data_IF_759377030778
#
_entry.id   IF_759377030778
#
_cell.length_a   1.000
_cell.length_b   1.000
_cell.length_c   1.000
_cell.angle_alpha   90.00
_cell.angle_beta   90.00
_cell.angle_gamma   90.00
#
_symmetry.space_group_name_H-M   'P 1'
#
loop_
_entity.id
_entity.type
_entity.pdbx_description
1 polymer ?
#
# COMPACT_ATOMS: atom_id res chain seq x y z
N UNK A 1 42.68 9.00 -14.59
CA UNK A 1 41.40 9.42 -13.98
C UNK A 1 40.28 8.31 -14.11
N UNK A 2 39.97 8.39 -12.85
CA UNK A 2 38.89 6.57 -13.52
C UNK A 2 37.47 7.03 -12.94
N UNK A 3 36.88 6.66 -14.42
CA UNK A 3 35.49 6.88 -14.36
C UNK A 3 34.78 6.22 -13.56
N UNK A 4 34.14 6.54 -12.36
CA UNK A 4 32.74 6.02 -11.80
C UNK A 4 31.93 5.09 -12.54
N UNK A 5 31.69 4.21 -12.19
CA UNK A 5 30.56 3.48 -12.83
C UNK A 5 29.51 4.22 -12.81
N UNK A 6 28.20 4.71 -13.78
CA UNK A 6 26.76 5.43 -13.54
C UNK A 6 26.24 4.01 -12.62
N UNK A 7 25.83 4.81 -11.78
CA UNK A 7 24.88 3.90 -10.92
C UNK A 7 23.19 3.23 -11.59
N UNK A 8 23.60 2.14 -11.78
CA UNK A 8 21.92 1.42 -12.67
C UNK A 8 20.83 2.57 -12.12
N UNK A 9 20.31 3.36 -13.26
CA UNK A 9 18.83 3.51 -12.88
C UNK A 9 17.96 3.00 -12.67
N UNK A 10 16.98 3.29 -11.55
CA UNK A 10 16.21 2.66 -10.88
C UNK A 10 14.83 1.53 -11.75
N UNK A 11 15.36 0.95 -12.48
CA UNK A 11 14.12 -0.21 -13.42
C UNK A 11 12.57 -0.09 -12.36
N UNK A 12 12.29 -0.07 -11.88
CA UNK A 12 11.28 0.05 -10.70
C UNK A 12 11.31 1.47 -10.60
N UNK A 13 9.28 1.95 -10.85
CA UNK A 13 9.13 2.98 -10.52
C UNK A 13 9.34 3.85 -9.12
N UNK A 14 9.73 5.21 -8.89
CA UNK A 14 10.10 5.48 -7.77
C UNK A 14 9.07 5.92 -7.30
N UNK A 15 7.72 4.84 -7.45
CA UNK A 15 6.24 5.59 -6.71
C UNK A 15 5.74 4.20 -6.02
N UNK A 16 5.26 4.51 -4.83
CA UNK A 16 4.68 3.23 -3.77
C UNK A 16 2.97 3.68 -3.63
N UNK A 17 2.29 3.14 -3.71
CA UNK A 17 0.93 2.60 -3.22
C UNK A 17 0.80 2.13 -2.01
N UNK A 18 -0.21 3.05 -1.46
CA UNK A 18 -0.46 2.41 0.35
C UNK A 18 -1.83 2.31 0.41
N UNK A 19 -2.40 1.52 0.51
CA UNK A 19 -3.78 1.58 0.89
C UNK A 19 -4.13 0.83 2.31
N UNK A 20 -3.15 0.59 2.69
CA UNK A 20 -3.29 -0.29 4.67
C UNK A 20 -2.36 0.71 5.53
N UNK A 21 -1.94 0.42 6.58
CA UNK A 21 -1.55 1.11 7.63
C UNK A 21 -0.21 2.24 6.57
N UNK A 22 0.45 2.26 5.85
CA UNK A 22 1.26 2.66 5.51
C UNK A 22 0.90 4.18 4.67
N UNK A 23 -0.66 4.17 4.74
CA UNK A 23 -1.13 5.69 4.74
C UNK A 23 -1.35 6.47 5.88
N UNK A 24 -0.99 5.85 6.96
CA UNK A 24 -0.60 6.56 8.30
C UNK A 24 0.36 7.44 7.85
N UNK A 25 0.63 8.80 8.54
CA UNK A 25 1.83 9.54 7.85
C UNK A 25 3.00 9.24 9.13
N UNK A 26 2.72 8.69 9.99
CA UNK A 26 3.66 8.59 11.56
C UNK A 26 4.15 6.91 10.82
N UNK A 27 3.14 6.19 10.29
CA UNK A 27 4.12 5.00 10.35
C UNK A 27 5.09 5.16 8.98
N UNK A 28 4.55 5.48 7.74
CA UNK A 28 5.66 5.76 6.53
C UNK A 28 6.51 6.94 6.83
N UNK A 29 6.40 8.01 7.62
CA UNK A 29 7.72 8.77 8.22
C UNK A 29 9.15 7.35 9.68
N UNK A 30 8.59 7.05 9.90
CA UNK A 30 9.05 6.07 11.10
C UNK A 30 10.07 4.76 9.88
N UNK A 31 9.35 4.72 8.51
CA UNK A 31 9.73 3.55 7.69
C UNK A 31 10.81 3.72 6.78
N UNK A 32 10.39 5.36 6.51
CA UNK A 32 10.79 5.95 5.13
C UNK A 32 10.65 7.49 5.10
N UNK A 33 11.43 8.26 6.29
CA UNK A 33 11.70 9.84 6.31
C UNK A 33 11.53 10.44 4.70
N UNK A 34 12.15 10.03 4.21
CA UNK A 34 12.35 10.84 2.73
C UNK A 34 11.45 10.61 1.81
N UNK A 35 10.21 9.42 2.03
CA UNK A 35 8.82 9.57 1.31
C UNK A 35 8.08 10.69 1.29
N UNK A 36 7.47 11.19 -0.10
CA UNK A 36 6.84 12.62 -0.23
C UNK A 36 5.57 12.22 -1.13
N UNK A 37 4.74 12.98 -0.42
CA UNK A 37 3.57 12.47 -0.54
C UNK A 37 3.25 13.19 -1.85
N UNK A 38 2.64 12.68 -3.07
CA UNK A 38 2.08 12.77 -4.34
C UNK A 38 0.77 12.93 -4.57
N UNK A 39 -0.31 12.24 -4.28
CA UNK A 39 -1.35 12.45 -4.10
C UNK A 39 -2.03 11.31 -4.08
N UNK A 40 -3.63 11.46 -3.49
CA UNK A 40 -4.47 10.26 -3.70
C UNK A 40 -5.06 9.51 -4.88
N UNK A 41 -4.69 8.19 -4.99
CA UNK A 41 -5.27 7.54 -5.43
C UNK A 41 -6.12 6.33 -5.71
N UNK A 42 -6.41 5.55 -6.67
CA UNK A 42 -7.31 4.70 -6.47
C UNK A 42 -6.99 3.33 -7.44
N UNK A 43 -7.41 1.97 -7.34
CA UNK A 43 -7.09 0.76 -7.66
C UNK A 43 -8.22 0.39 -8.24
N UNK A 44 -8.41 0.50 -9.10
CA UNK A 44 -9.73 -0.09 -10.08
C UNK A 44 -9.75 -1.64 -10.08
N UNK A 45 -10.81 -2.49 -10.26
CA UNK A 45 -11.00 -3.27 -10.03
C UNK A 45 -10.52 -4.19 -9.55
N UNK A 46 -10.28 -3.84 -7.77
CA UNK A 46 -9.65 -4.49 -6.77
C UNK A 46 -10.66 -4.25 -5.83
N UNK A 47 -10.73 -5.39 -4.36
CA UNK A 47 -11.26 -4.57 -3.38
C UNK A 47 -10.76 -5.20 -2.08
N UNK A 48 -10.70 -4.36 -0.68
CA UNK A 48 -10.00 -4.04 0.57
C UNK A 48 -10.22 -5.49 0.92
N UNK A 49 -8.97 -6.04 1.09
CA UNK A 49 -9.73 -7.70 1.86
C UNK A 49 -8.67 -8.06 3.09
N UNK A 50 -8.96 -8.91 4.07
CA UNK A 50 -7.69 -8.76 5.45
C UNK A 50 -7.30 -10.49 4.62
N UNK A 51 -6.29 -11.03 4.22
CA UNK A 51 -6.16 -12.56 3.94
C UNK A 51 -4.76 -12.35 4.72
N UNK A 52 -4.51 -12.30 5.17
CA UNK A 52 -3.34 -12.47 5.77
C UNK A 52 -3.41 -12.41 7.35
N UNK A 53 -3.04 -13.02 8.39
CA UNK A 53 -2.60 -12.77 9.74
C UNK A 53 -0.89 -11.54 9.79
N UNK A 54 -0.82 -10.85 10.64
CA UNK A 54 0.44 -10.28 11.10
C UNK A 54 0.68 -10.82 12.87
N UNK A 55 1.09 -11.56 12.95
CA UNK A 55 2.07 -12.09 14.21
C UNK A 55 1.86 -10.62 15.03
N UNK A 56 2.53 -9.90 15.16
CA UNK A 56 3.03 -8.02 15.45
C UNK A 56 1.81 -7.84 15.86
N UNK A 57 1.08 -8.10 14.88
CA UNK A 57 -0.40 -6.66 14.97
C UNK A 57 -1.31 -7.78 15.80
N UNK A 58 -1.35 -9.13 15.84
CA UNK A 58 -2.58 -10.45 16.02
C UNK A 58 -3.23 -9.93 15.78
N UNK A 59 -3.54 -9.17 14.21
CA UNK A 59 -4.69 -8.96 13.40
C UNK A 59 -4.63 -9.65 12.04
N UNK A 60 -5.46 -9.24 10.94
CA UNK A 60 -5.86 -9.29 9.80
C UNK A 60 -5.46 -8.39 9.28
N UNK A 61 -4.44 -8.48 8.13
CA UNK A 61 -3.78 -7.35 7.64
C UNK A 61 -4.10 -6.84 6.34
N UNK A 62 -4.25 -5.67 5.62
CA UNK A 62 -4.82 -5.04 4.47
C UNK A 62 -4.15 -6.24 3.39
N UNK A 63 -4.15 -5.90 2.36
CA UNK A 63 -4.84 -6.81 1.46
C UNK A 63 -5.82 -6.21 0.14
N UNK A 64 -5.11 -6.59 -0.88
CA UNK A 64 -6.61 -5.91 -2.35
C UNK A 64 -6.17 -7.60 -3.02
N UNK A 65 -7.80 -7.64 -3.51
CA UNK A 65 -8.28 -8.85 -4.15
C UNK A 65 -9.02 -8.14 -5.26
N UNK A 66 -8.66 -8.86 -6.55
CA UNK A 66 -9.31 -8.92 -7.90
C UNK A 66 -11.31 -8.89 -7.43
N UNK A 67 -11.52 -7.70 -7.91
CA UNK A 67 -12.96 -7.54 -7.79
C UNK A 67 -13.58 -6.44 -9.22
N UNK A 68 -14.44 -6.94 -9.96
CA UNK A 68 -14.61 -5.89 -11.19
C UNK A 68 -15.81 -5.19 -10.47
N UNK A 69 -15.00 -3.84 -11.17
CA UNK A 69 -16.34 -2.49 -10.43
C UNK A 69 -16.16 -2.09 -9.68
N UNK A 70 -15.21 -3.17 -8.20
CA UNK A 70 -14.87 -2.43 -7.16
C UNK A 70 -13.98 -1.50 -7.28
N UNK A 71 -13.16 -0.80 -5.96
CA UNK A 71 -12.17 0.32 -6.33
C UNK A 71 -11.49 0.57 -4.68
N UNK A 72 -10.12 0.48 -4.77
CA UNK A 72 -9.38 0.47 -3.34
C UNK A 72 -8.87 2.04 -3.80
N UNK A 73 -9.13 2.68 -2.38
CA UNK A 73 -8.86 4.20 -2.39
C UNK A 73 -7.01 4.01 -1.43
N UNK A 74 -6.49 4.78 -2.13
CA UNK A 74 -4.59 4.73 -0.76
C UNK A 74 -4.48 6.16 -1.55
N UNK A 75 -3.40 6.20 -1.49
CA UNK A 75 -2.03 7.46 -1.23
C UNK A 75 -0.84 7.02 -1.93
N UNK A 76 -0.34 7.83 -3.17
CA UNK A 76 0.75 7.36 -3.85
C UNK A 76 1.63 8.33 -2.87
N UNK A 77 3.25 7.12 -2.46
CA UNK A 77 4.33 8.41 -2.19
C UNK A 77 5.41 8.57 -3.12
N UNK A 78 6.30 9.39 -3.36
CA UNK A 78 7.63 9.09 -4.44
C UNK A 78 8.61 8.54 -3.33
N UNK A 79 9.20 7.80 -3.53
CA UNK A 79 10.11 7.26 -2.46
C UNK A 79 11.61 7.72 -3.79
N UNK A 80 12.60 8.43 -2.79
CA UNK A 80 13.75 9.29 -2.93
C UNK A 80 15.05 8.18 -3.15
N UNK A 81 14.77 7.48 -2.55
CA UNK A 81 16.25 6.81 -2.35
C UNK A 81 16.01 4.92 -3.01
N UNK A 82 16.64 3.94 -2.88
CA UNK A 82 16.43 2.56 -2.89
C UNK A 82 16.38 1.83 -1.65
N UNK A 83 16.83 2.46 -0.75
CA UNK A 83 16.76 2.77 0.90
C UNK A 83 15.39 2.31 1.36
N UNK A 84 14.75 3.24 0.69
CA UNK A 84 12.91 3.07 0.90
C UNK A 84 12.30 2.26 0.54
N UNK A 85 12.25 1.76 -0.51
CA UNK A 85 11.97 0.28 -0.91
C UNK A 85 12.37 -0.57 -0.32
N UNK A 86 13.68 -1.10 0.04
CA UNK A 86 14.31 -2.03 0.90
C UNK A 86 13.70 -2.31 2.27
N UNK A 87 13.67 -0.65 2.54
CA UNK A 87 12.96 -0.84 4.05
C UNK A 87 11.16 -1.25 4.19
N UNK A 88 10.64 -1.22 3.15
CA UNK A 88 9.29 -1.60 2.52
C UNK A 88 9.37 -3.03 2.56
N UNK A 89 10.48 -3.46 1.72
CA UNK A 89 10.38 -4.37 1.48
C UNK A 89 10.10 -5.43 2.96
N UNK A 90 11.53 -5.29 3.64
CA UNK A 90 11.83 -5.58 4.56
C UNK A 90 10.25 -5.91 5.52
N UNK A 91 10.04 -4.89 5.93
CA UNK A 91 8.63 -4.40 6.07
C UNK A 91 7.52 -5.14 5.87
N UNK A 92 7.08 -5.64 4.80
CA UNK A 92 5.99 -6.54 3.83
C UNK A 92 7.06 -7.89 4.24
N UNK A 93 7.89 -8.15 4.23
CA UNK A 93 8.34 -9.60 4.45
C UNK A 93 8.62 -9.74 3.11
N UNK A 94 8.70 -9.19 1.92
CA UNK A 94 8.99 -9.79 0.77
C UNK A 94 10.67 -9.18 0.52
N UNK A 95 11.39 -10.75 -0.20
CA UNK A 95 12.36 -10.36 -0.67
C UNK A 95 13.13 -10.67 -2.18
N UNK A 96 13.69 -9.40 -2.88
CA UNK A 96 13.44 -10.08 -4.33
C UNK A 96 14.20 -11.17 -4.67
N UNK A 97 13.89 -12.09 -5.76
CA UNK A 97 14.49 -12.99 -6.26
C UNK A 97 14.20 -14.20 -5.00
N UNK A 98 13.56 -14.21 -4.16
CA UNK A 98 12.83 -15.52 -3.62
C UNK A 98 11.46 -15.70 -3.58
N UNK A 99 11.36 -17.09 -3.95
CA UNK A 99 9.80 -17.53 -4.40
C UNK A 99 9.23 -17.98 -2.63
N UNK A 100 10.26 -18.69 -1.99
CA UNK A 100 9.10 -19.25 -0.88
C UNK A 100 9.71 -18.23 0.27
N UNK A 101 8.35 -18.70 1.51
CA UNK A 101 8.01 -17.59 2.49
C UNK A 101 7.81 -16.03 2.45
N UNK A 102 7.86 -15.71 1.87
CA UNK A 102 7.49 -14.13 1.50
C UNK A 102 6.11 -14.08 1.97
N UNK A 103 5.89 -12.83 2.65
CA UNK A 103 4.52 -12.34 3.44
C UNK A 103 3.51 -12.07 2.47
N UNK A 104 4.41 -11.05 1.78
CA UNK A 104 3.43 -10.04 0.41
C UNK A 104 4.22 -10.49 -0.84
N UNK A 105 3.51 -9.86 -2.16
CA UNK A 105 4.44 -10.13 -2.87
C UNK A 105 4.47 -8.57 -3.42
N UNK A 106 6.05 -8.30 -3.86
CA UNK A 106 6.24 -6.75 -4.76
C UNK A 106 5.47 -7.09 -5.76
N UNK A 107 4.63 -5.66 -6.43
CA UNK A 107 4.19 -6.25 -7.89
C UNK A 107 4.24 -4.62 -8.43
N UNK A 108 4.22 -4.26 -9.84
CA UNK A 108 4.03 -2.84 -10.56
C UNK A 108 2.54 -2.75 -10.35
N UNK A 109 1.93 -2.27 -10.92
CA UNK A 109 0.67 -1.56 -10.99
C UNK A 109 0.22 -0.61 -11.23
N UNK A 110 -0.62 -0.02 -12.01
CA UNK A 110 -1.77 1.09 -12.57
C UNK A 110 -2.28 1.45 -11.45
N UNK A 111 -2.57 2.70 -10.94
CA UNK A 111 -3.50 3.26 -10.67
C UNK A 111 -3.50 4.60 -11.14
N UNK A 112 -4.92 5.42 -10.70
CA UNK A 112 -5.54 6.52 -11.29
C UNK A 112 -5.25 7.52 -10.34
N UNK A 113 -4.00 8.49 -10.61
CA UNK A 113 -4.25 9.86 -9.43
C UNK A 113 -5.37 10.72 -9.29
N UNK A 114 -5.62 11.41 -7.85
CA UNK A 114 -6.54 12.26 -7.96
C UNK A 114 -7.80 11.51 -7.71
N UNK A 115 -8.93 12.02 -7.41
CA UNK A 115 -10.63 11.56 -6.75
C UNK A 115 -11.30 11.95 -8.31
N UNK A 116 -10.61 11.79 -9.27
CA UNK A 116 -11.41 11.69 -10.90
C UNK A 116 -11.97 10.91 -11.06
N UNK A 117 -13.24 11.17 -11.66
CA UNK A 117 -13.46 9.10 -12.44
C UNK A 117 -12.33 8.59 -13.35
N UNK A 118 -12.85 7.24 -14.01
CA UNK A 118 -11.29 6.65 -14.52
C UNK A 118 -10.91 6.95 -15.86
N UNK A 119 -12.17 7.84 -16.45
CA UNK A 119 -11.95 8.23 -17.88
C UNK A 119 -11.14 9.33 -17.34
N UNK A 120 -10.95 10.13 -16.93
CA UNK A 120 -10.08 11.52 -16.81
C UNK A 120 -8.80 11.64 -15.89
N UNK A 121 -8.61 10.29 -14.88
CA UNK A 121 -7.07 10.02 -14.08
C UNK A 121 -6.44 9.79 -14.84
N UNK A 122 -5.16 10.53 -13.90
CA UNK A 122 -3.67 10.36 -15.21
C UNK A 122 -3.23 9.33 -14.34
N UNK A 123 -3.24 7.87 -15.25
CA UNK A 123 -2.25 6.81 -14.98
C UNK A 123 -1.10 7.08 -14.34
N UNK A 124 -0.56 6.50 -13.43
CA UNK A 124 0.59 5.97 -13.00
C UNK A 124 1.07 4.97 -12.00
N UNK A 125 2.27 4.41 -12.99
CA UNK A 125 2.88 2.71 -12.28
C UNK A 125 3.44 2.69 -11.14
N UNK A 126 2.78 2.10 -10.19
CA UNK A 126 3.54 2.24 -8.62
C UNK A 126 3.81 0.87 -8.35
N UNK A 127 4.71 0.73 -7.33
CA UNK A 127 4.54 -0.45 -6.01
C UNK A 127 4.03 -0.40 -5.29
N UNK A 128 3.28 -1.98 -5.28
CA UNK A 128 2.51 -2.33 -4.88
C UNK A 128 2.73 -3.55 -3.99
N UNK A 129 2.08 -3.48 -2.75
CA UNK A 129 2.52 -5.28 -1.96
C UNK A 129 0.97 -5.70 -1.72
N UNK A 130 1.00 -6.93 -2.51
CA UNK A 130 -0.19 -7.86 -2.50
C UNK A 130 0.29 -9.15 -1.77
N UNK A 131 -1.07 -9.33 -0.32
CA UNK A 131 -0.34 -10.33 0.30
C UNK A 131 -0.37 -11.84 -0.41
N UNK A 132 0.37 -12.40 0.36
CA UNK A 132 -0.02 -14.07 0.13
C UNK A 132 -0.79 -14.67 0.92
N UNK A 133 -1.70 -14.71 0.20
CA UNK A 133 -3.38 -15.33 1.48
C UNK A 133 -2.94 -16.75 1.91
N UNK A 134 -3.41 -16.61 3.23
CA UNK A 134 -3.52 -17.22 4.08
C UNK A 134 -4.87 -18.18 4.26
N UNK A 135 -4.90 -19.52 4.89
CA UNK A 135 -6.47 -20.11 4.99
C UNK A 135 -6.76 -19.71 6.66
N UNK A 136 -7.90 -18.81 6.21
CA UNK A 136 -8.73 -18.51 7.75
C UNK A 136 -8.25 -17.35 8.42
N UNK A 137 -7.81 -16.37 7.98
CA UNK A 137 -6.71 -15.55 8.39
C UNK A 137 -7.73 -15.10 9.63
N UNK A 138 -7.45 -14.22 10.36
CA UNK A 138 -8.11 -13.67 11.66
C UNK A 138 -9.23 -12.27 11.07
N UNK A 139 -10.10 -11.51 11.34
CA UNK A 139 -10.84 -10.51 11.20
C UNK A 139 -9.85 -9.45 11.57
N UNK A 140 -9.18 -8.09 10.92
CA UNK A 140 -8.57 -7.57 11.26
C UNK A 140 -9.21 -6.77 12.74
N UNK A 141 -8.46 -5.85 13.39
CA UNK A 141 -9.06 -6.12 14.71
C UNK A 141 -8.98 -3.89 14.61
N UNK A 142 -10.22 -3.86 15.47
CA UNK A 142 -10.32 -2.44 15.62
C UNK A 142 -9.61 -0.83 15.73
N UNK A 143 -8.11 -1.55 16.58
CA UNK A 143 -7.39 -0.53 16.40
C UNK A 143 -6.51 -0.50 15.32
N UNK A 144 -6.07 -1.61 14.41
CA UNK A 144 -5.62 -1.89 13.02
C UNK A 144 -6.22 -0.83 11.96
N UNK A 145 -7.54 -1.14 11.76
CA UNK A 145 -8.48 -0.64 11.18
C UNK A 145 -8.66 1.26 11.59
N UNK A 146 -8.85 1.48 12.97
CA UNK A 146 -9.07 2.72 13.19
C UNK A 146 -7.78 3.48 12.55
N UNK A 147 -6.41 2.80 12.50
CA UNK A 147 -4.76 3.46 11.93
C UNK A 147 -5.33 3.37 10.60
N UNK A 148 -5.92 3.09 9.84
CA UNK A 148 -6.12 2.72 8.22
C UNK A 148 -6.96 3.70 8.21
N UNK A 149 -7.91 4.08 9.03
CA UNK A 149 -8.86 5.22 8.89
C UNK A 149 -8.46 6.67 9.05
N UNK A 150 -7.55 6.55 10.03
CA UNK A 150 -6.58 8.01 10.69
C UNK A 150 -6.09 7.96 9.12
N UNK A 151 -5.17 7.22 8.69
CA UNK A 151 -4.53 7.67 7.52
C UNK A 151 -5.53 8.29 6.33
N UNK A 152 -6.59 7.49 6.23
CA UNK A 152 -7.79 7.72 5.06
C UNK A 152 -8.13 9.37 5.61
N UNK A 153 -8.51 9.55 6.82
CA UNK A 153 -8.89 10.99 6.50
C UNK A 153 -7.53 12.04 6.82
N UNK A 154 -6.52 11.76 7.12
CA UNK A 154 -5.71 12.72 7.32
C UNK A 154 -5.42 13.02 5.60
N UNK A 155 -5.38 12.07 5.01
CA UNK A 155 -5.11 13.15 3.67
C UNK A 155 -6.43 12.70 2.23
N UNK A 156 -7.27 12.92 3.29
CA UNK A 156 -8.87 12.95 2.65
C UNK A 156 -9.55 11.93 1.45
N UNK A 157 -8.91 11.10 1.97
CA UNK A 157 -9.73 9.92 0.71
C UNK A 157 -11.30 10.07 0.50
N UNK A 158 -11.90 9.31 -0.29
CA UNK A 158 -13.28 9.73 -0.70
C UNK A 158 -14.34 9.49 0.73
N UNK A 159 -15.01 9.88 0.79
CA UNK A 159 -16.03 9.77 2.38
C UNK A 159 -16.83 8.38 2.82
N UNK A 160 -17.26 7.98 1.18
CA UNK A 160 -17.89 6.74 1.31
C UNK A 160 -16.69 5.88 1.48
N UNK A 161 -15.79 5.59 1.35
CA UNK A 161 -14.71 5.05 1.55
C UNK A 161 -14.17 4.97 2.74
N UNK A 162 -14.00 6.50 3.66
CA UNK A 162 -13.91 6.37 5.10
C UNK A 162 -14.95 5.74 5.67
N UNK A 163 -16.25 6.27 5.46
CA UNK A 163 -17.35 5.10 6.28
C UNK A 163 -17.50 3.86 5.71
N UNK A 164 -16.49 3.27 4.79
CA UNK A 164 -16.56 1.98 4.93
C UNK A 164 -15.39 1.52 5.43
N UNK A 165 -14.47 1.75 5.95
CA UNK A 165 -13.06 1.87 6.83
C UNK A 165 -13.92 1.90 8.29
N UNK A 166 -14.56 2.71 8.23
CA UNK A 166 -15.41 3.26 9.90
C UNK A 166 -16.10 1.87 10.43
N UNK A 167 -17.27 1.26 9.36
CA UNK A 167 -17.78 -0.12 9.85
C UNK A 167 -17.34 -1.07 9.58
N UNK A 168 -15.77 -1.44 9.24
CA UNK A 168 -15.02 -2.75 9.11
C UNK A 168 -14.83 -2.70 10.65
N UNK A 169 -14.26 -1.19 11.39
CA UNK A 169 -13.89 -1.24 12.89
C UNK A 169 -14.42 -1.56 13.37
N UNK A 170 -15.76 -1.38 13.14
CA UNK A 170 -17.18 -1.34 14.64
C UNK A 170 -17.17 -3.24 14.84
N UNK A 171 -17.23 -3.95 13.24
CA UNK A 171 -16.98 -5.51 13.33
C UNK A 171 -16.15 -6.06 13.91
N UNK A 172 -14.86 -5.70 14.23
CA UNK A 172 -13.76 -7.02 14.40
C UNK A 172 -13.11 -6.30 15.75
#
# INVERSE_FOLDING_TARGET
MLVRPARPALSAPLYYFAYGSNMDPAQIRRRCPSARFVDIAYLADHRLAFTRRSGRRRSGVADVERCAGETVWGIVYRLLSVRDIEVLDAAEGFEPGRRRAQRYVRETRIVGLGRARPTTARPVAVNIYIARRQKNPPPPTAAYIAQLARGAAHWGLPEDYRAMLAAIGRRG
#
